data_IF_354420106425
#
_entry.id   IF_354420106425
#
_cell.length_a   1.000
_cell.length_b   1.000
_cell.length_c   1.000
_cell.angle_alpha   90.00
_cell.angle_beta   90.00
_cell.angle_gamma   90.00
#
_symmetry.space_group_name_H-M   'P 1'
#
loop_
_entity.id
_entity.type
_entity.pdbx_description
1 polymer ?
#
# COMPACT_ATOMS: atom_id res chain seq x y z
N UNK A 1 -41.04 -13.05 -16.18
CA UNK A 1 -39.43 -13.06 -15.90
C UNK A 1 -38.60 -12.09 -15.17
N UNK A 2 -37.77 -12.46 -13.85
CA UNK A 2 -37.17 -11.58 -12.24
C UNK A 2 -35.88 -12.12 -13.24
N UNK A 3 -35.28 -11.08 -13.33
CA UNK A 3 -33.67 -11.22 -13.85
C UNK A 3 -33.01 -10.83 -12.06
N UNK A 4 -32.11 -11.95 -11.77
CA UNK A 4 -31.70 -12.29 -10.63
C UNK A 4 -30.04 -11.30 -10.76
N UNK A 5 -29.83 -10.48 -10.55
CA UNK A 5 -28.44 -9.45 -11.02
C UNK A 5 -27.47 -9.78 -9.27
N UNK A 6 -26.85 -10.64 -9.76
CA UNK A 6 -25.90 -11.16 -8.32
C UNK A 6 -24.47 -10.00 -8.52
N UNK A 7 -24.32 -9.26 -7.77
CA UNK A 7 -23.30 -8.22 -7.42
C UNK A 7 -22.37 -8.78 -6.84
N UNK A 8 -21.35 -9.40 -7.75
CA UNK A 8 -20.26 -9.89 -7.17
C UNK A 8 -19.58 -8.91 -6.70
N UNK A 9 -19.14 -8.41 -5.66
CA UNK A 9 -18.41 -7.23 -4.68
C UNK A 9 -16.61 -8.14 -4.48
N UNK A 10 -15.86 -7.76 -5.81
CA UNK A 10 -14.47 -8.84 -5.59
C UNK A 10 -13.97 -7.79 -4.83
N UNK A 11 -13.22 -8.20 -3.36
CA UNK A 11 -11.84 -6.92 -2.72
C UNK A 11 -10.67 -7.97 -3.57
N UNK A 12 -10.16 -7.03 -3.84
CA UNK A 12 -8.68 -7.53 -4.41
C UNK A 12 -7.69 -7.78 -3.30
N UNK A 13 -8.15 -9.30 -3.03
CA UNK A 13 -6.80 -9.48 -2.13
C UNK A 13 -5.12 -9.28 -2.31
N UNK A 14 -4.70 -8.50 -1.51
CA UNK A 14 -3.44 -8.33 -2.31
C UNK A 14 -2.26 -9.85 -2.14
N UNK A 15 -1.83 -9.86 -2.88
CA UNK A 15 -0.94 -11.33 -2.90
C UNK A 15 -0.15 -11.49 -1.62
N UNK A 16 -0.23 -12.63 -1.32
CA UNK A 16 0.21 -12.86 0.39
C UNK A 16 2.05 -12.92 0.02
N UNK A 17 2.45 -11.62 0.51
CA UNK A 17 3.66 -11.21 1.04
C UNK A 17 4.54 -12.74 1.29
N UNK A 18 5.48 -13.08 0.08
CA UNK A 18 6.32 -14.30 1.24
C UNK A 18 7.01 -13.56 2.48
N UNK A 19 7.12 -14.39 3.33
CA UNK A 19 7.62 -14.23 4.57
C UNK A 19 9.27 -14.57 4.86
N UNK A 20 9.55 -14.10 3.39
CA UNK A 20 11.27 -14.31 3.81
C UNK A 20 12.09 -13.46 3.70
N UNK A 21 11.83 -11.98 3.26
CA UNK A 21 12.80 -10.89 3.27
C UNK A 21 12.63 -9.70 4.38
N UNK A 22 13.07 -10.17 6.04
CA UNK A 22 13.25 -9.36 6.84
C UNK A 22 13.78 -7.65 6.58
N UNK A 23 13.54 -7.39 4.67
CA UNK A 23 14.35 -6.59 4.82
C UNK A 23 13.67 -5.11 3.78
N UNK A 24 12.90 -4.30 4.87
CA UNK A 24 12.53 -2.87 4.30
C UNK A 24 11.96 -2.92 2.71
N UNK A 25 10.06 -3.00 3.02
CA UNK A 25 9.35 -2.84 2.07
C UNK A 25 9.28 -1.08 1.84
N UNK A 26 9.08 -1.05 0.42
CA UNK A 26 9.14 0.03 -0.40
C UNK A 26 7.80 0.64 -1.40
N UNK A 27 7.46 0.97 -1.27
CA UNK A 27 5.27 1.47 -1.48
C UNK A 27 5.78 2.87 -2.54
N UNK A 28 5.55 2.54 -3.71
CA UNK A 28 5.71 4.39 -4.16
C UNK A 28 3.49 4.43 -4.42
N UNK A 29 3.27 5.86 -4.09
CA UNK A 29 2.14 6.01 -4.39
C UNK A 29 1.97 6.96 -5.80
N UNK A 30 1.35 6.79 -6.62
CA UNK A 30 1.19 7.76 -8.34
C UNK A 30 0.16 8.10 -7.77
N UNK A 31 0.69 9.25 -8.56
CA UNK A 31 -1.01 10.02 -9.46
C UNK A 31 -1.74 9.35 -10.59
N UNK A 32 -2.47 10.23 -11.03
CA UNK A 32 -3.42 9.66 -12.15
C UNK A 32 -2.80 9.60 -13.54
N UNK A 33 -1.26 10.40 -13.45
CA UNK A 33 -0.82 10.51 -14.45
C UNK A 33 0.33 9.35 -14.34
N UNK A 34 0.43 8.86 -13.39
CA UNK A 34 1.49 7.74 -13.11
C UNK A 34 2.97 8.23 -12.14
N UNK A 35 2.89 9.72 -11.98
CA UNK A 35 4.00 10.07 -10.97
C UNK A 35 3.74 10.11 -9.80
N UNK A 36 5.41 9.60 -9.59
CA UNK A 36 5.60 9.71 -7.82
C UNK A 36 5.38 10.62 -6.87
N UNK A 37 4.12 10.33 -6.07
CA UNK A 37 3.30 11.51 -5.11
C UNK A 37 3.45 11.47 -4.00
N UNK A 38 4.30 10.36 -3.34
CA UNK A 38 4.73 9.56 -2.07
C UNK A 38 5.33 8.28 -2.20
N UNK A 39 6.26 8.41 -1.10
CA UNK A 39 7.03 7.08 -0.77
C UNK A 39 6.41 6.36 0.42
N UNK A 40 6.05 5.31 0.33
CA UNK A 40 6.02 4.79 1.97
C UNK A 40 7.35 3.72 2.51
N UNK A 41 7.79 3.84 3.27
CA UNK A 41 9.08 2.75 3.87
C UNK A 41 8.48 1.92 5.09
N UNK A 42 8.54 0.50 4.78
CA UNK A 42 8.29 -0.05 6.08
C UNK A 42 9.12 -1.13 6.00
N UNK A 43 9.41 -0.65 7.39
CA UNK A 43 10.58 -1.18 8.23
C UNK A 43 10.47 -1.26 9.82
N UNK A 44 11.03 -2.75 10.27
CA UNK A 44 11.35 -3.19 11.48
C UNK A 44 9.68 -2.63 12.27
N UNK A 45 8.58 -2.78 11.27
CA UNK A 45 7.01 -2.93 12.14
C UNK A 45 6.48 -1.42 11.92
N UNK A 46 7.89 -0.36 11.33
CA UNK A 46 7.49 1.28 11.38
C UNK A 46 7.15 1.28 10.08
N UNK A 47 6.01 2.38 9.69
CA UNK A 47 5.94 2.81 8.03
C UNK A 47 6.25 4.38 8.71
N UNK A 48 7.58 4.57 7.34
CA UNK A 48 7.31 6.24 7.23
C UNK A 48 7.07 6.30 6.05
N UNK A 49 6.59 8.10 5.64
CA UNK A 49 5.75 8.36 4.84
C UNK A 49 6.52 9.74 4.52
N UNK A 50 6.67 9.71 3.07
CA UNK A 50 8.09 10.80 2.20
C UNK A 50 6.86 11.03 1.31
N UNK A 51 7.24 12.53 1.18
CA UNK A 51 6.83 13.52 0.08
C UNK A 51 8.04 12.57 -1.29
N UNK A 52 7.61 13.22 -2.60
CA UNK A 52 8.35 13.56 -3.53
C UNK A 52 9.56 14.29 -2.96
N UNK A 53 10.02 15.15 -2.29
CA UNK A 53 11.07 15.67 -2.17
C UNK A 53 11.94 15.07 -0.86
N UNK A 54 11.34 13.72 -0.64
CA UNK A 54 11.88 12.86 0.29
C UNK A 54 11.57 13.44 1.85
N UNK A 55 10.83 14.83 2.14
CA UNK A 55 10.07 15.41 3.38
C UNK A 55 9.04 14.05 4.18
N UNK A 56 10.05 13.68 5.49
CA UNK A 56 9.20 13.19 6.49
C UNK A 56 7.50 13.58 6.22
N UNK A 57 6.07 13.22 6.00
CA UNK A 57 5.04 13.23 6.61
C UNK A 57 4.51 12.49 7.23
N UNK A 58 4.39 11.64 7.99
CA UNK A 58 4.06 10.66 8.49
C UNK A 58 5.49 9.20 9.33
N UNK A 59 4.93 9.08 10.43
CA UNK A 59 5.72 7.91 10.92
C UNK A 59 4.72 7.07 11.81
N UNK A 60 4.48 6.24 12.12
CA UNK A 60 3.45 5.39 12.83
C UNK A 60 4.09 4.05 12.89
N UNK A 61 3.71 3.06 13.62
CA UNK A 61 4.04 1.52 14.01
C UNK A 61 2.71 0.54 13.51
N UNK A 62 3.31 -0.24 12.25
CA UNK A 62 1.69 -1.10 11.92
C UNK A 62 1.71 -1.62 13.08
N UNK A 63 0.62 -2.32 13.51
CA UNK A 63 -0.54 -2.88 14.34
C UNK A 63 -0.46 -4.40 13.15
N UNK A 64 0.08 -5.75 13.57
CA UNK A 64 -0.49 -6.41 12.78
C UNK A 64 -2.09 -6.75 13.41
#
# INVERSE_FOLDING_TARGET
MSIVCIIIAGCASLPPVEDNQAEQQVIDVYDSKGNVKKRMIIKDDYITIYDKDWKTKGYGKVQK
#
